data_IF_278789822713
#
_entry.id   IF_278789822713
#
_cell.length_a   1.000
_cell.length_b   1.000
_cell.length_c   1.000
_cell.angle_alpha   90.00
_cell.angle_beta   90.00
_cell.angle_gamma   90.00
#
_symmetry.space_group_name_H-M   'P 1'
#
loop_
_entity.id
_entity.type
_entity.pdbx_description
1 polymer ?
#
# COMPACT_ATOMS: atom_id res chain seq x y z
N UNK A 1 -16.42 1.19 2.63
CA UNK A 1 -14.43 0.40 2.39
C UNK A 1 -14.58 0.36 0.77
N UNK A 2 -13.70 0.83 0.88
CA UNK A 2 -12.95 0.68 -0.84
C UNK A 2 -12.35 -0.53 -1.10
N UNK A 3 -12.65 -1.78 -1.67
CA UNK A 3 -11.92 -2.86 -1.43
C UNK A 3 -10.21 -2.33 -2.09
N UNK A 4 -9.31 -3.20 -1.10
CA UNK A 4 -8.04 -3.15 -1.73
C UNK A 4 -7.69 -4.30 -2.40
N UNK A 5 -6.68 -4.08 -2.78
CA UNK A 5 -6.53 -5.63 -4.26
C UNK A 5 -4.89 -5.13 -4.32
N UNK A 6 -4.35 -6.48 -4.86
CA UNK A 6 -2.94 -6.78 -4.63
C UNK A 6 -2.51 -7.27 -5.74
N UNK A 7 -1.33 -6.03 -6.37
CA UNK A 7 -1.01 -6.25 -8.16
C UNK A 7 0.74 -6.76 -7.94
N UNK A 8 1.06 -7.72 -8.02
CA UNK A 8 2.31 -8.16 -8.02
C UNK A 8 3.17 -7.61 -8.78
N UNK A 9 4.38 -7.05 -8.65
CA UNK A 9 5.47 -6.06 -9.61
C UNK A 9 6.45 -7.13 -9.56
N UNK A 10 6.80 -7.67 -8.36
CA UNK A 10 7.84 -8.72 -9.03
C UNK A 10 8.20 -9.54 -7.46
N UNK A 11 9.27 -10.28 -7.31
CA UNK A 11 9.39 -10.43 -6.22
C UNK A 11 9.27 -10.16 -5.10
N UNK A 12 9.08 -10.14 -3.74
CA UNK A 12 8.97 -9.15 -2.59
C UNK A 12 8.60 -7.79 -3.23
N UNK A 13 7.52 -7.36 -3.84
CA UNK A 13 6.83 -6.21 -4.16
C UNK A 13 5.87 -6.37 -4.74
N UNK A 14 4.68 -5.83 -4.43
CA UNK A 14 3.45 -5.61 -4.61
C UNK A 14 2.58 -4.58 -4.48
N UNK A 15 1.53 -3.69 -5.41
CA UNK A 15 1.18 -2.70 -5.63
C UNK A 15 -0.26 -2.59 -4.48
N UNK A 16 -0.29 -1.94 -3.48
CA UNK A 16 -1.41 -1.53 -2.95
C UNK A 16 -2.80 -0.89 -3.95
N UNK A 17 -3.63 -0.94 -4.29
CA UNK A 17 -4.62 -0.92 -5.34
C UNK A 17 -5.46 -0.48 -4.64
N UNK A 18 -6.41 0.56 -4.43
CA UNK A 18 -7.91 1.08 -3.53
C UNK A 18 -8.95 1.90 -4.64
N UNK A 19 -9.39 0.77 -5.04
CA UNK A 19 -10.54 1.45 -6.10
C UNK A 19 -10.51 2.56 -7.12
N UNK A 20 -10.88 3.35 -6.98
CA UNK A 20 -11.34 4.59 -7.42
C UNK A 20 -9.83 5.45 -7.23
N UNK A 21 -9.32 5.16 -6.25
CA UNK A 21 -8.46 6.24 -5.60
C UNK A 21 -6.77 5.56 -6.54
N UNK A 22 -6.90 4.64 -6.84
CA UNK A 22 -6.05 3.80 -7.72
C UNK A 22 -4.98 3.70 -6.83
N UNK A 23 -3.45 3.36 -6.91
CA UNK A 23 -2.50 3.14 -6.55
C UNK A 23 -1.96 4.06 -5.20
N UNK A 24 -2.19 3.09 -4.09
CA UNK A 24 -1.50 4.16 -2.64
C UNK A 24 -0.35 3.78 -2.17
N UNK A 25 -0.02 2.44 -2.76
CA UNK A 25 1.43 2.27 -2.25
C UNK A 25 1.45 0.74 -2.29
N UNK A 26 2.95 0.50 -1.81
CA UNK A 26 3.74 -0.57 -2.09
C UNK A 26 3.89 -1.47 -0.81
N UNK A 27 3.31 -2.97 -0.87
CA UNK A 27 3.80 -3.81 -0.15
C UNK A 27 5.40 -4.41 -0.52
N UNK A 28 5.99 -4.25 0.45
CA UNK A 28 8.03 -4.52 0.35
C UNK A 28 8.17 -5.52 1.05
N UNK A 29 8.71 -6.66 0.60
CA UNK A 29 9.64 -7.62 1.51
C UNK A 29 11.10 -7.16 1.94
N UNK A 30 11.42 -6.45 3.36
CA UNK A 30 12.49 -6.12 3.75
C UNK A 30 12.66 -6.59 5.06
N UNK A 31 14.21 -7.47 4.58
CA UNK A 31 14.40 -8.08 5.91
C UNK A 31 13.28 -9.46 6.38
N UNK A 32 12.71 -9.71 5.86
CA UNK A 32 11.76 -10.82 6.29
C UNK A 32 10.08 -10.49 6.65
N UNK A 33 10.32 -9.24 6.19
CA UNK A 33 9.15 -8.66 6.95
C UNK A 33 8.17 -7.65 5.94
N UNK A 34 7.14 -7.86 5.71
CA UNK A 34 6.22 -7.04 4.56
C UNK A 34 6.05 -5.59 4.80
N UNK A 35 6.27 -4.77 4.60
CA UNK A 35 6.02 -3.15 4.64
C UNK A 35 5.31 -2.51 4.02
N UNK A 36 3.90 -1.70 4.10
CA UNK A 36 3.59 -0.91 3.40
C UNK A 36 4.08 0.31 3.59
N UNK A 37 4.40 0.68 2.66
CA UNK A 37 5.08 2.16 1.52
C UNK A 37 4.23 2.79 0.87
N UNK A 38 3.49 3.70 1.84
CA UNK A 38 2.72 4.70 1.17
C UNK A 38 3.20 5.35 -0.16
N UNK A 39 2.23 5.71 -1.12
CA UNK A 39 2.61 6.86 -1.82
C UNK A 39 1.44 7.54 -1.92
N UNK A 40 1.82 8.92 -2.56
CA UNK A 40 0.45 9.85 -3.25
C UNK A 40 1.15 10.24 -4.58
N UNK A 41 0.37 10.94 -5.25
CA UNK A 41 0.18 11.24 -6.60
C UNK A 41 0.19 13.29 -6.23
N UNK A 42 1.32 14.06 -6.87
CA UNK A 42 1.19 15.39 -6.54
C UNK A 42 0.19 15.88 -7.96
N UNK A 43 -0.19 17.24 -8.37
CA UNK A 43 -1.17 17.69 -8.93
C UNK A 43 -0.31 17.60 -10.64
N UNK A 44 0.72 17.25 -10.76
CA UNK A 44 1.46 17.05 -12.07
C UNK A 44 1.97 15.35 -12.39
N UNK A 45 0.45 14.53 -11.41
CA UNK A 45 0.84 12.93 -11.43
C UNK A 45 2.96 12.70 -10.60
N UNK A 46 3.38 13.34 -10.51
CA UNK A 46 4.46 13.11 -9.39
C UNK A 46 4.09 12.37 -8.36
N UNK A 47 5.45 10.98 -8.38
CA UNK A 47 5.11 10.25 -7.26
C UNK A 47 5.85 10.96 -6.28
N UNK A 48 4.55 11.07 -4.54
CA UNK A 48 5.19 11.80 -3.62
C UNK A 48 5.35 10.13 -2.34
N UNK A 49 6.78 10.25 -2.16
CA UNK A 49 6.71 8.67 -0.96
C UNK A 49 6.61 8.98 0.07
N UNK A 50 5.54 8.33 0.80
CA UNK A 50 5.35 8.32 1.93
C UNK A 50 3.57 9.47 1.92
N UNK A 51 3.46 9.92 1.02
CA UNK A 51 2.38 10.75 1.00
C UNK A 51 1.02 9.93 0.34
N UNK A 52 -0.08 10.45 0.33
CA UNK A 52 -0.75 9.67 -0.12
C UNK A 52 -2.16 9.59 0.42
N UNK A 53 -3.42 8.89 0.59
CA UNK A 53 -4.37 8.72 1.78
C UNK A 53 -4.04 8.05 3.04
N UNK A 54 -3.32 6.59 2.21
CA UNK A 54 -3.10 5.97 3.31
C UNK A 54 -1.62 6.25 3.97
N UNK A 55 -1.01 7.70 3.67
CA UNK A 55 -0.05 8.40 4.56
C UNK A 55 0.30 8.08 6.09
N UNK A 56 -0.98 8.38 6.51
CA UNK A 56 -0.82 8.16 8.51
C UNK A 56 -0.77 6.27 8.36
N UNK A 57 -0.48 5.47 8.02
CA UNK A 57 -0.75 3.63 7.91
C UNK A 57 1.26 3.38 6.89
N UNK A 58 1.82 4.22 6.69
CA UNK A 58 3.13 4.20 5.93
C UNK A 58 4.16 3.36 7.41
N UNK A 59 4.96 2.67 6.82
CA UNK A 59 5.65 1.21 7.54
C UNK A 59 4.77 0.46 8.16
N UNK A 60 3.51 0.25 8.47
CA UNK A 60 2.34 -1.11 8.25
C UNK A 60 3.26 -1.96 8.32
N UNK A 61 3.36 -2.73 9.17
CA UNK A 61 4.37 -4.42 8.81
C UNK A 61 2.96 -5.24 8.39
N UNK A 62 3.18 -6.34 8.11
CA UNK A 62 2.66 -7.56 7.76
C UNK A 62 3.49 -8.69 8.06
N UNK A 63 2.98 -9.90 8.75
CA UNK A 63 3.77 -11.08 8.60
C UNK A 63 3.92 -11.87 7.24
N UNK A 64 2.76 -11.59 6.68
CA UNK A 64 2.54 -12.51 5.12
C UNK A 64 1.51 -11.25 4.27
N UNK A 65 1.43 -11.74 3.13
CA UNK A 65 0.26 -11.37 2.08
C UNK A 65 -1.12 -11.92 2.16
N UNK A 66 -1.63 -11.79 3.56
CA UNK A 66 -3.06 -11.80 3.26
C UNK A 66 -4.01 -10.31 3.21
N UNK A 67 -4.22 -10.60 2.10
CA UNK A 67 -5.25 -9.42 1.24
C UNK A 67 -6.52 -8.94 2.49
N UNK A 68 -6.89 -10.14 3.07
CA UNK A 68 -8.17 -9.59 4.38
C UNK A 68 -7.63 -8.87 5.42
N UNK A 69 -6.56 -9.31 6.01
CA UNK A 69 -5.50 -8.45 7.21
C UNK A 69 -5.50 -7.28 6.59
N UNK A 70 -4.54 -7.29 5.30
CA UNK A 70 -4.10 -6.02 4.63
C UNK A 70 -5.22 -4.84 4.92
N UNK A 71 -6.25 -5.06 4.00
CA UNK A 71 -7.39 -4.77 3.61
C UNK A 71 -7.96 -3.85 5.29
N UNK A 72 -8.27 -4.86 6.28
CA UNK A 72 -8.66 -4.36 7.28
C UNK A 72 -7.83 -3.27 7.86
N UNK A 73 -6.18 -3.27 7.72
CA UNK A 73 -5.29 -3.12 8.59
C UNK A 73 -4.96 -1.56 8.06
N UNK A 74 -4.99 -1.62 6.75
CA UNK A 74 -4.98 -0.39 5.76
C UNK A 74 -6.43 0.93 5.28
N UNK A 75 -7.19 -0.08 6.18
CA UNK A 75 -8.63 1.06 5.96
C UNK A 75 -8.79 2.38 6.09
N UNK A 76 -9.02 3.51 5.56
CA UNK A 76 -9.27 4.84 6.24
C UNK A 76 -10.50 4.76 7.65
N UNK A 77 -9.80 5.54 8.40
CA UNK A 77 -10.89 5.55 9.62
C UNK A 77 -12.40 6.37 9.47
#
# INVERSE_FOLDING_TARGET
MTALTLDKVNDGVYRVIAGAEGHVGNLKLIAGQWKFKAVGYGAGGELVPGGGPLTGRHNTVFAELDETVIAATLAPD
#
